data_IF_719637272757
#
_entry.id   IF_719637272757
#
_cell.length_a   1.000
_cell.length_b   1.000
_cell.length_c   1.000
_cell.angle_alpha   90.00
_cell.angle_beta   90.00
_cell.angle_gamma   90.00
#
_symmetry.space_group_name_H-M   'P 1'
#
loop_
_entity.id
_entity.type
_entity.pdbx_description
1 polymer ?
#
# COMPACT_ATOMS: atom_id res chain seq x y z
N UNK A 1 20.97 -8.27 19.25
CA UNK A 1 21.12 -9.25 17.97
C UNK A 1 19.95 -8.79 16.93
N UNK A 2 20.47 -8.57 15.70
CA UNK A 2 19.79 -7.95 14.61
C UNK A 2 19.00 -9.07 14.08
N UNK A 3 17.47 -8.86 14.47
CA UNK A 3 16.75 -9.78 14.20
C UNK A 3 16.26 -10.14 12.15
N UNK A 4 16.10 -10.87 11.47
CA UNK A 4 15.75 -11.11 10.15
C UNK A 4 15.11 -10.34 9.34
N UNK A 5 15.87 -9.64 8.15
CA UNK A 5 15.08 -8.92 6.86
C UNK A 5 13.84 -9.20 6.54
N UNK A 6 13.59 -9.89 6.55
CA UNK A 6 12.01 -10.98 6.36
C UNK A 6 11.48 -11.35 7.36
N UNK A 7 10.32 -10.93 7.63
CA UNK A 7 8.91 -11.62 8.76
C UNK A 7 8.07 -12.26 7.87
N UNK A 8 7.79 -13.69 8.65
CA UNK A 8 7.05 -13.99 8.18
C UNK A 8 5.44 -13.46 7.52
N UNK A 9 4.91 -14.10 6.27
CA UNK A 9 3.78 -13.02 5.71
C UNK A 9 2.28 -13.11 6.67
N UNK A 10 2.44 -14.22 7.70
CA UNK A 10 1.30 -14.10 8.39
C UNK A 10 2.02 -15.09 9.82
N UNK A 11 1.54 -14.93 10.90
CA UNK A 11 2.12 -15.41 12.12
C UNK A 11 0.65 -15.90 13.09
N UNK A 12 0.48 -16.55 13.75
CA UNK A 12 -0.38 -16.26 15.09
C UNK A 12 0.68 -15.77 16.53
N UNK A 13 -0.19 -15.62 16.76
CA UNK A 13 0.14 -14.99 18.03
C UNK A 13 -0.57 -15.29 19.55
N UNK A 14 -0.37 -16.69 20.18
CA UNK A 14 -1.27 -17.12 22.04
C UNK A 14 -1.20 -15.83 22.72
N UNK A 15 -1.79 -15.21 23.27
CA UNK A 15 -2.51 -14.82 24.50
C UNK A 15 -2.89 -15.19 25.81
N UNK A 16 -2.34 -16.14 26.41
CA UNK A 16 -3.35 -17.28 27.46
C UNK A 16 -3.28 -16.54 28.62
N UNK A 17 -3.60 -15.14 29.14
CA UNK A 17 -3.56 -14.39 29.85
C UNK A 17 -5.05 -13.34 29.71
N UNK A 18 -5.30 -13.31 28.38
CA UNK A 18 -6.39 -12.37 28.16
C UNK A 18 -8.23 -13.47 28.20
N UNK A 19 -8.61 -12.84 28.47
CA UNK A 19 -10.26 -13.37 28.49
C UNK A 19 -10.48 -13.93 29.78
N UNK A 20 -9.74 -13.43 30.88
CA UNK A 20 -9.55 -13.95 32.50
C UNK A 20 -9.34 -15.12 32.15
N UNK A 21 -8.12 -15.69 31.32
CA UNK A 21 -7.21 -16.94 31.82
C UNK A 21 -8.21 -17.94 30.52
N UNK A 22 -9.45 -17.97 29.67
CA UNK A 22 -9.70 -18.10 28.45
C UNK A 22 -8.64 -18.26 27.55
N UNK A 23 -7.91 -17.67 27.36
CA UNK A 23 -6.68 -17.41 26.17
C UNK A 23 -7.08 -16.55 25.30
N UNK A 24 -6.84 -16.47 24.38
CA UNK A 24 -6.73 -15.38 23.11
C UNK A 24 -5.87 -15.91 22.04
N UNK A 25 -6.06 -16.12 20.29
CA UNK A 25 -4.88 -15.80 19.53
C UNK A 25 -5.44 -15.00 19.18
N UNK A 26 -4.27 -14.03 18.57
CA UNK A 26 -4.31 -13.28 17.59
C UNK A 26 -3.84 -13.46 16.05
N UNK A 27 -3.83 -13.54 15.03
CA UNK A 27 -3.73 -13.46 13.71
C UNK A 27 -3.00 -12.51 13.11
N UNK A 28 -2.16 -12.46 12.86
CA UNK A 28 -1.15 -11.41 12.06
C UNK A 28 -0.92 -11.36 10.69
N UNK A 29 -1.21 -10.80 9.45
CA UNK A 29 -1.05 -10.83 8.04
C UNK A 29 -0.47 -9.28 7.92
N UNK A 30 0.90 -10.14 7.24
CA UNK A 30 1.63 -9.04 6.65
C UNK A 30 1.66 -8.81 5.08
N UNK A 31 1.01 -7.69 4.36
CA UNK A 31 1.06 -7.46 3.22
C UNK A 31 1.68 -6.08 2.51
N UNK A 32 2.64 -6.35 1.91
CA UNK A 32 3.11 -5.17 1.01
C UNK A 32 3.09 -5.28 -0.74
N UNK A 33 2.03 -4.00 -0.66
CA UNK A 33 1.80 -3.80 -2.41
C UNK A 33 1.94 -2.81 -3.07
N UNK A 34 2.15 -3.10 -4.10
CA UNK A 34 3.11 -1.72 -4.45
C UNK A 34 2.24 -2.27 -6.08
N UNK A 35 1.06 -1.04 -6.71
CA UNK A 35 0.37 -0.80 -7.65
C UNK A 35 0.57 0.76 -8.37
N UNK A 36 0.59 0.57 -9.57
CA UNK A 36 1.28 1.76 -10.45
C UNK A 36 0.95 1.94 -11.63
N UNK A 37 -0.30 2.68 -12.38
CA UNK A 37 -1.16 2.95 -13.23
C UNK A 37 -0.12 3.07 -14.95
N UNK A 38 -0.61 1.63 -15.62
CA UNK A 38 -0.18 1.92 -16.59
C UNK A 38 -0.16 2.90 -17.43
N UNK A 39 1.13 3.83 -17.85
CA UNK A 39 1.36 4.47 -18.63
C UNK A 39 1.19 6.29 -18.55
N UNK A 40 1.30 5.66 -16.86
CA UNK A 40 2.35 6.93 -16.10
C UNK A 40 3.25 6.93 -15.76
N UNK A 41 4.25 8.19 -15.28
CA UNK A 41 4.99 7.65 -14.46
C UNK A 41 5.01 8.86 -13.44
N UNK A 42 5.87 8.61 -12.47
CA UNK A 42 5.64 8.97 -10.85
C UNK A 42 6.89 10.22 -11.28
N UNK A 43 6.02 11.57 -10.74
CA UNK A 43 6.94 12.68 -11.15
C UNK A 43 7.23 12.71 -9.10
N UNK A 44 8.58 13.12 -9.01
CA UNK A 44 9.02 13.35 -7.51
C UNK A 44 8.76 14.54 -6.95
N UNK A 45 8.47 14.62 -5.94
CA UNK A 45 7.52 15.77 -5.31
C UNK A 45 8.32 15.93 -3.99
N UNK A 46 8.09 16.94 -3.17
CA UNK A 46 8.27 16.85 -1.71
C UNK A 46 7.64 16.29 -0.71
N UNK A 47 8.26 14.73 -0.78
CA UNK A 47 7.35 13.79 0.30
C UNK A 47 8.10 14.34 1.50
N UNK A 48 7.00 13.23 2.62
CA UNK A 48 7.09 13.42 4.18
C UNK A 48 8.29 12.04 4.46
N UNK A 49 8.01 11.14 3.49
CA UNK A 49 8.78 10.52 3.83
C UNK A 49 9.04 9.34 2.92
N UNK A 50 10.28 8.32 2.67
CA UNK A 50 11.22 7.95 2.03
C UNK A 50 9.96 7.21 0.74
N UNK A 51 8.40 6.92 1.25
CA UNK A 51 7.74 6.21 -0.04
C UNK A 51 6.19 7.56 0.05
N UNK A 52 5.90 7.58 -1.10
CA UNK A 52 4.40 8.40 -0.92
C UNK A 52 3.34 8.07 -0.05
N UNK A 53 2.67 8.85 0.21
CA UNK A 53 1.72 8.58 1.47
C UNK A 53 0.05 8.38 0.76
N UNK A 54 -0.83 7.79 0.94
CA UNK A 54 -1.94 8.12 0.30
C UNK A 54 -2.27 9.33 -0.01
N UNK A 55 -2.27 10.17 0.34
CA UNK A 55 -2.47 11.88 0.31
C UNK A 55 -1.31 12.02 -0.78
N UNK A 56 -0.13 11.92 -1.18
CA UNK A 56 0.60 12.30 -2.16
C UNK A 56 -0.16 11.22 -3.79
N UNK A 57 -0.13 10.14 -3.49
CA UNK A 57 -0.72 9.15 -4.30
C UNK A 57 -1.89 9.61 -4.99
N UNK A 58 -2.91 10.57 -3.82
CA UNK A 58 -4.05 11.31 -4.62
C UNK A 58 -3.89 12.27 -5.51
N UNK A 59 -3.06 12.94 -5.30
CA UNK A 59 -2.54 14.54 -6.11
C UNK A 59 -2.18 14.41 -7.48
N UNK A 60 -2.98 14.49 -8.49
CA UNK A 60 -3.03 14.88 -9.66
C UNK A 60 -1.76 15.49 -10.07
N UNK A 61 -1.00 15.96 -9.48
CA UNK A 61 0.22 16.70 -9.65
C UNK A 61 1.34 16.13 -9.87
N UNK A 62 1.84 14.89 -9.13
CA UNK A 62 2.48 13.75 -9.24
C UNK A 62 2.65 13.24 -10.12
N UNK A 63 1.63 13.06 -11.27
CA UNK A 63 1.35 11.96 -12.02
C UNK A 63 1.75 12.47 -13.70
N UNK A 64 2.88 12.36 -14.04
CA UNK A 64 2.79 12.74 -15.33
C UNK A 64 2.52 11.81 -16.92
N UNK A 65 1.39 11.72 -17.53
CA UNK A 65 1.38 10.85 -18.69
C UNK A 65 2.14 10.52 -19.52
N UNK A 66 2.52 9.03 -20.28
CA UNK A 66 3.93 8.84 -20.93
C UNK A 66 3.50 8.67 -22.13
N UNK A 67 2.01 7.84 -22.60
CA UNK A 67 1.91 7.54 -23.93
C UNK A 67 0.09 8.36 -24.16
N UNK A 68 -0.38 7.67 -25.33
CA UNK A 68 -1.38 8.74 -25.85
C UNK A 68 -2.93 8.23 -25.09
N UNK A 69 -3.24 9.36 -24.95
CA UNK A 69 -4.38 9.14 -24.33
C UNK A 69 -5.22 7.27 -24.35
N UNK A 70 -5.37 7.54 -25.55
CA UNK A 70 -6.16 6.06 -25.89
C UNK A 70 -5.44 4.80 -25.64
N UNK A 71 -3.87 5.09 -25.68
CA UNK A 71 -3.45 3.45 -24.98
C UNK A 71 -3.42 3.32 -23.44
N UNK A 72 -3.79 4.11 -22.87
CA UNK A 72 -4.41 3.93 -21.37
C UNK A 72 -5.70 3.29 -21.15
N UNK A 73 -5.57 2.17 -20.68
CA UNK A 73 -6.88 0.82 -20.52
C UNK A 73 -7.43 1.48 -19.13
N UNK A 74 -8.15 2.91 -19.33
CA UNK A 74 -9.05 3.66 -18.11
C UNK A 74 -9.28 4.86 -18.45
N UNK A 75 -10.87 4.95 -18.49
CA UNK A 75 -11.14 5.97 -18.63
C UNK A 75 -12.86 6.00 -17.75
N UNK A 76 -12.47 7.66 -17.60
CA UNK A 76 -13.53 8.45 -16.74
C UNK A 76 -14.49 8.51 -17.55
N UNK A 77 -15.78 8.37 -17.62
CA UNK A 77 -17.14 8.73 -18.05
C UNK A 77 -18.01 9.90 -16.60
N UNK A 78 -18.08 11.19 -17.54
CA UNK A 78 -18.61 11.82 -16.19
C UNK A 78 -20.25 11.83 -16.49
N UNK A 79 -21.40 11.26 -15.82
CA UNK A 79 -22.94 11.78 -16.32
C UNK A 79 -23.13 12.80 -15.10
N UNK A 80 -24.07 13.49 -15.73
CA UNK A 80 -25.08 14.53 -15.26
C UNK A 80 -26.02 13.77 -14.19
#
# INVERSE_FOLDING_TARGET
MTAPNVAKGTEIESVPAAGNGGGMEVLHSRNNCAVHPSGFDWIEGTLADESPSIADLRDGSHWNRVVERKAIPLAFLLSK
#
